data_IF_328160364135
#
_entry.id   IF_328160364135
#
_cell.length_a   1.000
_cell.length_b   1.000
_cell.length_c   1.000
_cell.angle_alpha   90.00
_cell.angle_beta   90.00
_cell.angle_gamma   90.00
#
_symmetry.space_group_name_H-M   'P 1'
#
loop_
_entity.id
_entity.type
_entity.pdbx_description
1 polymer ?
#
# COMPACT_ATOMS: atom_id res chain seq x y z
N UNK A 1 -3.39 10.06 -26.52
CA UNK A 1 -3.41 10.13 -24.80
C UNK A 1 -2.29 11.04 -24.78
N UNK A 2 -2.25 12.28 -23.67
CA UNK A 2 -1.34 12.67 -22.88
C UNK A 2 -0.91 11.94 -22.01
N UNK A 3 0.59 11.24 -22.10
CA UNK A 3 0.70 10.83 -20.75
C UNK A 3 1.38 11.77 -19.79
N UNK A 4 0.96 12.07 -18.80
CA UNK A 4 1.38 13.48 -17.84
C UNK A 4 3.12 12.57 -17.04
N UNK A 5 4.03 12.93 -17.83
CA UNK A 5 5.47 13.01 -17.81
C UNK A 5 5.61 13.26 -16.54
N UNK A 6 5.08 14.65 -16.22
CA UNK A 6 5.26 15.26 -14.66
C UNK A 6 4.67 14.07 -13.56
N UNK A 7 3.97 13.60 -13.54
CA UNK A 7 3.13 12.55 -12.47
C UNK A 7 4.37 11.35 -12.57
N UNK A 8 5.25 10.71 -13.54
CA UNK A 8 5.95 9.70 -13.29
C UNK A 8 7.00 10.13 -13.11
N UNK A 9 7.55 10.95 -13.32
CA UNK A 9 8.90 12.14 -12.35
C UNK A 9 8.66 12.54 -11.74
N UNK A 10 7.57 12.57 -10.97
CA UNK A 10 7.58 12.78 -9.48
C UNK A 10 7.13 11.67 -8.51
N UNK A 11 6.85 10.25 -9.40
CA UNK A 11 6.89 9.39 -8.65
C UNK A 11 8.03 8.61 -8.57
N UNK A 12 9.09 9.14 -9.49
CA UNK A 12 10.44 8.73 -9.26
C UNK A 12 10.99 9.55 -8.77
N UNK A 13 10.99 10.31 -8.23
CA UNK A 13 11.70 11.26 -7.12
C UNK A 13 11.04 10.90 -5.61
N UNK A 14 9.88 10.38 -5.66
CA UNK A 14 8.94 10.20 -4.48
C UNK A 14 9.79 8.76 -4.07
N UNK A 15 9.85 8.23 -4.60
CA UNK A 15 10.49 6.36 -4.88
C UNK A 15 11.85 7.15 -4.43
N UNK A 16 12.63 7.11 -4.78
CA UNK A 16 14.36 7.42 -4.34
C UNK A 16 13.82 7.95 -2.51
N UNK A 17 13.39 9.28 -2.42
CA UNK A 17 13.21 9.78 -1.13
C UNK A 17 13.10 9.23 -0.07
N UNK A 18 11.90 8.08 -0.61
CA UNK A 18 11.50 6.90 0.78
C UNK A 18 12.57 6.12 0.84
N UNK A 19 13.03 5.56 -0.08
CA UNK A 19 14.67 5.13 0.67
C UNK A 19 15.16 5.67 1.89
N UNK A 20 15.85 6.66 1.70
CA UNK A 20 16.47 7.73 3.02
C UNK A 20 15.43 7.78 3.89
N UNK A 21 14.03 7.78 4.19
CA UNK A 21 13.26 8.30 4.72
C UNK A 21 12.97 6.67 5.70
N UNK A 22 12.86 5.79 5.34
CA UNK A 22 12.62 4.73 5.74
C UNK A 22 13.71 4.21 6.24
N UNK A 23 14.71 4.65 5.89
CA UNK A 23 16.41 3.92 6.41
C UNK A 23 16.53 5.13 8.49
N UNK A 24 15.71 6.18 7.89
CA UNK A 24 16.12 7.12 9.02
C UNK A 24 14.76 6.82 10.11
N UNK A 25 13.43 7.07 9.41
CA UNK A 25 12.17 6.26 10.55
C UNK A 25 12.76 5.18 11.00
N UNK A 26 12.76 3.88 9.79
CA UNK A 26 12.59 2.40 10.94
C UNK A 26 14.00 2.07 12.10
N UNK A 27 15.16 3.08 12.06
CA UNK A 27 16.11 2.48 12.57
C UNK A 27 16.27 3.67 13.77
N UNK A 28 15.53 4.70 13.67
CA UNK A 28 14.94 5.43 14.99
C UNK A 28 13.96 5.33 15.81
N UNK A 29 13.07 4.93 14.82
CA UNK A 29 11.48 4.88 15.28
C UNK A 29 10.88 3.92 15.70
N UNK A 30 11.29 2.55 14.73
CA UNK A 30 10.29 1.24 15.25
C UNK A 30 11.29 0.22 16.34
N UNK A 31 12.35 0.75 16.51
CA UNK A 31 13.18 0.13 17.38
C UNK A 31 12.92 0.66 18.80
N UNK A 32 12.29 1.78 18.87
CA UNK A 32 11.63 1.85 20.66
C UNK A 32 10.44 2.71 19.99
N UNK A 33 9.14 2.67 19.95
CA UNK A 33 7.91 3.53 19.55
C UNK A 33 7.80 4.41 21.03
N UNK A 34 7.89 4.04 22.54
CA UNK A 34 8.01 5.12 23.32
C UNK A 34 8.98 5.96 23.41
N UNK A 35 9.69 6.00 23.17
CA UNK A 35 10.51 6.93 22.99
C UNK A 35 10.04 8.24 21.75
N UNK A 36 9.16 7.82 21.09
CA UNK A 36 9.10 8.73 19.86
C UNK A 36 8.25 10.02 20.55
N UNK A 37 7.09 10.28 21.04
CA UNK A 37 6.60 11.42 22.08
C UNK A 37 7.43 12.23 22.64
N UNK A 38 8.78 11.41 23.40
CA UNK A 38 9.29 12.24 24.32
C UNK A 38 10.36 12.80 23.84
N UNK A 39 11.35 12.19 22.83
CA UNK A 39 12.51 12.82 21.83
C UNK A 39 11.39 14.12 20.75
N UNK A 40 10.42 13.63 20.17
CA UNK A 40 9.45 15.18 19.27
C UNK A 40 9.44 16.11 20.65
N UNK A 41 8.85 15.82 21.31
CA UNK A 41 8.64 16.98 22.45
C UNK A 41 10.22 17.79 23.27
N UNK A 42 11.22 17.47 22.83
CA UNK A 42 12.90 18.18 23.00
C UNK A 42 13.04 18.45 21.56
N UNK A 43 12.62 18.14 20.69
CA UNK A 43 13.07 18.97 19.87
C UNK A 43 12.86 20.82 19.67
N UNK A 44 13.61 21.09 19.40
CA UNK A 44 13.56 22.69 18.88
C UNK A 44 12.23 22.93 17.85
N UNK A 45 11.48 24.26 17.92
CA UNK A 45 10.49 24.23 16.80
C UNK A 45 10.45 24.20 15.60
N UNK A 46 11.99 24.99 15.27
CA UNK A 46 12.52 25.10 13.79
C UNK A 46 12.97 23.62 13.29
N UNK A 47 13.69 22.64 14.17
CA UNK A 47 13.65 21.28 13.35
C UNK A 47 12.16 20.47 13.17
N UNK A 48 11.17 20.46 14.19
CA UNK A 48 9.72 20.23 13.68
C UNK A 48 9.23 20.27 12.64
N UNK A 49 9.41 21.77 12.65
CA UNK A 49 8.95 22.60 11.21
C UNK A 49 9.75 22.34 9.80
N UNK A 50 11.11 21.73 10.30
CA UNK A 50 11.47 21.31 8.68
C UNK A 50 11.07 19.71 8.89
N UNK A 51 11.24 18.63 9.64
CA UNK A 51 10.79 17.03 9.91
C UNK A 51 9.54 16.89 9.75
N UNK A 52 8.75 17.59 10.00
CA UNK A 52 7.16 18.01 9.67
C UNK A 52 6.85 17.36 8.06
N UNK A 53 7.17 18.10 6.96
CA UNK A 53 7.47 17.92 5.68
C UNK A 53 7.72 15.98 5.38
N UNK A 54 8.77 15.60 5.80
CA UNK A 54 9.22 14.39 5.95
C UNK A 54 8.26 13.57 6.76
N UNK A 55 7.76 13.80 7.83
CA UNK A 55 6.68 12.89 8.54
C UNK A 55 5.50 12.70 7.67
N UNK A 56 4.67 13.67 7.30
CA UNK A 56 3.77 13.57 6.25
C UNK A 56 3.70 12.74 4.98
N UNK A 57 5.10 13.21 4.33
CA UNK A 57 5.83 12.07 3.44
C UNK A 57 6.05 10.68 3.55
N UNK A 58 6.21 10.47 5.28
CA UNK A 58 6.30 8.78 5.37
C UNK A 58 4.83 8.49 5.37
N UNK A 59 3.78 8.91 5.20
CA UNK A 59 2.40 8.48 5.01
C UNK A 59 2.21 7.99 3.31
N UNK A 60 3.46 8.00 2.62
CA UNK A 60 3.28 7.83 1.23
C UNK A 60 2.75 6.91 0.56
N UNK A 61 2.92 5.54 1.84
CA UNK A 61 2.50 4.49 1.13
C UNK A 61 0.87 4.50 0.93
N UNK A 62 0.36 4.98 1.74
CA UNK A 62 -1.39 5.56 1.80
C UNK A 62 -1.59 6.32 0.53
N UNK A 63 -1.06 7.45 0.54
CA UNK A 63 -0.87 8.48 -0.40
C UNK A 63 -0.46 7.56 -2.00
N UNK A 64 0.76 6.76 -2.10
CA UNK A 64 0.23 6.01 -3.35
C UNK A 64 -0.64 5.23 -3.78
N UNK A 65 -1.30 4.18 -2.24
CA UNK A 65 -2.53 3.47 -2.97
C UNK A 65 -3.45 4.44 -3.45
N UNK A 66 -3.98 5.60 -2.62
CA UNK A 66 -4.82 6.29 -3.03
C UNK A 66 -4.64 7.18 -4.43
N UNK A 67 -3.54 7.51 -4.92
CA UNK A 67 -3.56 7.56 -6.35
C UNK A 67 -3.29 6.73 -7.18
N UNK A 68 -3.34 5.44 -6.40
CA UNK A 68 -3.19 4.43 -7.86
C UNK A 68 -4.64 3.95 -8.23
N UNK A 69 -5.23 3.99 -6.78
CA UNK A 69 -6.97 4.50 -6.74
C UNK A 69 -7.66 5.41 -7.76
N UNK A 70 -7.21 6.49 -7.81
CA UNK A 70 -7.95 7.60 -8.09
C UNK A 70 -7.21 7.56 -9.96
N UNK A 71 -6.23 7.16 -10.15
CA UNK A 71 -5.53 7.27 -11.41
C UNK A 71 -6.05 5.70 -12.29
N UNK A 72 -7.20 4.83 -11.80
CA UNK A 72 -7.32 3.90 -12.57
C UNK A 72 -9.31 3.77 -12.72
N UNK A 73 -9.98 4.82 -11.09
CA UNK A 73 -11.23 5.20 -11.68
C UNK A 73 -11.30 6.20 -12.94
N UNK A 74 -10.12 7.12 -13.00
CA UNK A 74 -10.41 7.74 -13.73
C UNK A 74 -9.82 7.52 -15.37
N UNK A 75 -8.92 6.64 -15.64
CA UNK A 75 -8.58 5.88 -16.77
C UNK A 75 -10.07 4.87 -17.13
N UNK A 76 -10.47 4.23 -15.92
CA UNK A 76 -11.87 3.17 -16.15
C UNK A 76 -12.66 4.20 -16.59
N UNK A 77 -13.24 5.64 -16.22
CA UNK A 77 -14.19 6.55 -15.88
C UNK A 77 -14.27 6.87 -17.30
N UNK A 78 -12.77 7.28 -18.10
CA UNK A 78 -13.01 7.76 -19.42
C UNK A 78 -13.05 6.94 -20.70
N UNK A 79 -12.65 5.40 -20.36
CA UNK A 79 -12.87 4.49 -21.01
C UNK A 79 -14.19 4.14 -20.99
N UNK A 80 -15.10 3.98 -20.15
CA UNK A 80 -16.26 3.87 -19.78
C UNK A 80 -17.13 4.87 -20.58
N UNK A 81 -16.94 6.00 -20.80
CA UNK A 81 -17.24 7.58 -21.56
C UNK A 81 -16.79 7.64 -23.05
N UNK A 82 -15.90 7.26 -23.17
CA UNK A 82 -15.30 7.01 -24.74
C UNK A 82 -15.95 5.75 -24.95
N UNK A 83 -16.13 4.74 -25.02
CA UNK A 83 -16.34 3.39 -25.50
C UNK A 83 -17.91 3.12 -24.46
N UNK A 84 -18.88 3.54 -24.09
CA UNK A 84 -20.00 3.03 -23.37
C UNK A 84 -20.96 1.33 -23.92
N UNK A 85 -20.90 1.03 -24.82
CA UNK A 85 -21.22 -0.07 -25.40
C UNK A 85 -20.01 -1.34 -25.10
N UNK A 86 -18.80 -0.72 -25.67
CA UNK A 86 -17.23 -2.05 -25.28
C UNK A 86 -16.87 -2.33 -23.96
N UNK A 87 -17.35 -3.14 -23.45
CA UNK A 87 -17.48 -4.40 -22.41
C UNK A 87 -16.21 -4.69 -22.54
N UNK A 88 -15.98 -5.03 -23.67
CA UNK A 88 -14.61 -6.18 -23.87
C UNK A 88 -13.16 -5.41 -23.56
N UNK A 89 -13.39 -4.08 -24.05
CA UNK A 89 -12.22 -2.79 -23.94
C UNK A 89 -12.26 -3.30 -22.08
N UNK A 90 -13.25 -2.37 -21.24
CA UNK A 90 -13.20 -2.10 -20.31
C UNK A 90 -12.48 -3.73 -19.19
N UNK A 91 -12.92 -4.73 -19.83
CA UNK A 91 -12.62 -6.07 -18.96
C UNK A 91 -11.84 -6.10 -19.41
N UNK A 92 -11.11 -5.75 -20.51
CA UNK A 92 -9.66 -6.08 -20.57
C UNK A 92 -8.33 -5.58 -20.13
N UNK A 93 -8.73 -3.85 -19.67
CA UNK A 93 -8.05 -2.76 -18.78
C UNK A 93 -8.16 -3.25 -17.25
N UNK A 94 -9.11 -3.75 -17.01
CA UNK A 94 -9.87 -4.39 -15.06
C UNK A 94 -8.76 -5.80 -15.47
N UNK A 95 -8.59 -6.50 -16.22
CA UNK A 95 -7.92 -7.88 -16.01
C UNK A 95 -6.35 -7.40 -16.26
N UNK A 96 -5.50 -6.77 -17.18
CA UNK A 96 -4.61 -6.12 -16.62
C UNK A 96 -3.96 -5.91 -15.56
N UNK A 97 -4.92 -4.95 -15.23
CA UNK A 97 -4.67 -4.27 -13.85
C UNK A 97 -4.73 -4.88 -12.80
N UNK A 98 -5.70 -5.93 -12.80
CA UNK A 98 -6.04 -7.09 -11.54
C UNK A 98 -4.78 -8.21 -11.90
N UNK A 99 -4.28 -8.58 -13.07
CA UNK A 99 -2.76 -9.14 -13.15
C UNK A 99 -1.92 -8.56 -12.57
N UNK A 100 -1.51 -7.13 -12.83
CA UNK A 100 -0.39 -6.53 -12.77
C UNK A 100 -0.53 -6.63 -10.54
N UNK A 101 -1.71 -6.39 -10.33
CA UNK A 101 -1.75 -6.26 -8.53
C UNK A 101 -1.51 -7.79 -8.20
N UNK A 102 -2.11 -8.68 -8.56
CA UNK A 102 -1.52 -10.03 -8.51
C UNK A 102 -0.04 -10.34 -8.61
N UNK A 103 0.80 -10.07 -9.48
CA UNK A 103 2.15 -9.76 -9.91
C UNK A 103 2.98 -9.10 -8.47
N UNK A 104 2.61 -7.83 -8.17
CA UNK A 104 3.20 -7.19 -7.55
C UNK A 104 2.93 -7.72 -6.03
N UNK A 105 1.37 -8.28 -5.52
CA UNK A 105 1.37 -9.24 -4.34
C UNK A 105 2.34 -10.62 -4.38
N UNK A 106 2.68 -11.10 -5.15
CA UNK A 106 3.12 -12.18 -5.48
C UNK A 106 4.99 -12.16 -5.16
N UNK A 107 5.49 -10.87 -5.93
CA UNK A 107 6.55 -10.29 -6.22
C UNK A 107 6.74 -9.90 -4.30
N UNK A 108 5.75 -9.34 -3.51
CA UNK A 108 5.89 -9.14 -1.99
C UNK A 108 6.30 -9.73 -1.29
N UNK A 109 5.32 -11.29 -1.70
CA UNK A 109 5.10 -12.45 -0.84
C UNK A 109 6.65 -13.40 -1.03
N UNK A 110 7.13 -13.34 -2.68
CA UNK A 110 8.59 -13.49 -2.38
C UNK A 110 9.32 -13.11 -1.66
N UNK A 111 10.04 -11.25 -1.71
CA UNK A 111 10.73 -10.46 -1.40
C UNK A 111 9.88 -11.09 0.20
N UNK A 112 8.86 -11.40 0.90
CA UNK A 112 9.13 -10.94 2.41
C UNK A 112 9.82 -13.21 2.90
N UNK A 113 9.38 -13.68 2.05
CA UNK A 113 9.69 -15.27 1.68
C UNK A 113 11.64 -15.15 1.92
N UNK A 114 11.98 -14.56 1.02
CA UNK A 114 13.23 -14.71 0.32
C UNK A 114 14.41 -13.83 1.32
N UNK A 115 13.64 -12.44 1.49
CA UNK A 115 14.74 -11.25 1.90
C UNK A 115 14.39 -10.36 2.97
N UNK A 116 13.01 -11.05 4.08
CA UNK A 116 12.66 -10.11 4.92
C UNK A 116 13.58 -10.09 5.76
N UNK A 117 14.47 -8.95 6.41
CA UNK A 117 15.00 -8.46 7.45
C UNK A 117 13.96 -9.27 8.51
N UNK A 118 14.79 -9.30 9.90
CA UNK A 118 14.45 -9.79 10.91
C UNK A 118 13.52 -8.51 11.75
N UNK A 119 11.81 -9.02 11.82
CA UNK A 119 11.13 -8.43 12.13
C UNK A 119 10.67 -8.95 13.87
N UNK A 120 10.00 -7.72 14.58
CA UNK A 120 10.28 -7.77 16.06
C UNK A 120 8.58 -7.14 16.25
N UNK A 121 7.88 -6.94 15.29
CA UNK A 121 6.82 -5.81 15.58
C UNK A 121 5.74 -7.16 15.91
N UNK A 122 5.66 -8.01 16.20
CA UNK A 122 4.89 -9.29 16.97
C UNK A 122 5.25 -9.59 18.03
N UNK A 123 6.43 -9.30 18.61
CA UNK A 123 6.55 -9.53 19.75
C UNK A 123 7.39 -10.92 20.01
N UNK A 124 7.84 -11.31 18.59
CA UNK A 124 8.18 -12.41 18.17
C UNK A 124 9.31 -12.03 16.95
N UNK A 125 11.02 -12.94 17.15
CA UNK A 125 11.40 -12.85 15.94
C UNK A 125 11.22 -13.40 14.85
N UNK A 126 10.81 -12.46 13.65
CA UNK A 126 10.51 -13.29 12.06
C UNK A 126 11.54 -13.37 11.50
N UNK A 127 12.25 -14.18 11.14
CA UNK A 127 13.26 -14.30 10.08
C UNK A 127 12.70 -14.79 8.56
N UNK A 128 13.28 -14.06 7.12
CA UNK A 128 13.03 -14.97 6.23
C UNK A 128 13.98 -15.99 6.27
N UNK A 129 13.61 -16.94 4.92
CA UNK A 129 14.63 -18.11 4.16
C UNK A 129 16.05 -17.74 4.40
N UNK A 130 16.06 -16.66 3.50
CA UNK A 130 17.56 -16.41 3.36
C UNK A 130 18.56 -15.63 4.75
N UNK A 131 17.71 -14.94 5.68
CA UNK A 131 18.19 -14.54 6.58
C UNK A 131 18.46 -15.31 7.90
N UNK A 132 17.20 -16.29 7.86
CA UNK A 132 16.91 -17.09 8.87
C UNK A 132 18.47 -18.24 8.65
N UNK A 133 18.52 -18.53 7.28
CA UNK A 133 19.49 -19.36 6.90
C UNK A 133 21.50 -18.66 7.56
N UNK A 134 21.16 -17.66 7.19
CA UNK A 134 22.46 -16.76 7.64
C UNK A 134 22.49 -16.89 8.77
N UNK A 135 21.70 -16.38 9.49
CA UNK A 135 21.73 -16.09 11.06
C UNK A 135 21.65 -17.35 12.11
N UNK A 136 21.03 -18.72 11.66
CA UNK A 136 20.91 -19.56 12.77
C UNK A 136 21.73 -20.46 11.78
N UNK A 137 22.42 -20.58 10.57
CA UNK A 137 23.03 -21.61 10.03
C UNK A 137 22.35 -23.05 9.68
N UNK A 138 21.34 -22.86 9.68
CA UNK A 138 20.16 -23.80 9.69
C UNK A 138 18.99 -23.39 8.42
N UNK A 139 18.14 -23.82 7.43
CA UNK A 139 17.49 -23.81 6.91
C UNK A 139 16.09 -24.20 7.61
N UNK A 140 15.28 -22.60 8.16
CA UNK A 140 14.20 -23.12 8.55
C UNK A 140 13.25 -22.56 7.81
N UNK A 141 12.12 -22.58 7.22
CA UNK A 141 11.08 -22.39 6.99
C UNK A 141 10.48 -21.00 8.30
N UNK A 142 10.00 -20.18 6.92
CA UNK A 142 9.42 -18.75 7.86
C UNK A 142 8.42 -19.06 8.01
N UNK A 143 7.89 -18.40 9.30
CA UNK A 143 6.42 -18.01 10.01
C UNK A 143 5.53 -17.82 9.25
N UNK A 144 4.61 -17.98 8.97
CA UNK A 144 3.47 -17.47 8.46
C UNK A 144 3.56 -15.73 8.40
N UNK A 145 3.52 -15.24 10.08
CA UNK A 145 3.47 -13.96 10.11
C UNK A 145 4.90 -13.13 9.53
N UNK A 146 5.50 -13.60 8.92
CA UNK A 146 6.45 -12.97 8.15
C UNK A 146 6.24 -12.55 7.12
N UNK A 147 5.48 -13.36 6.33
CA UNK A 147 4.20 -13.00 5.43
C UNK A 147 3.38 -12.08 5.19
N UNK A 148 2.75 -11.44 6.65
CA UNK A 148 1.89 -10.96 6.75
C UNK A 148 2.56 -9.24 7.32
N UNK A 149 3.56 -8.85 7.31
CA UNK A 149 4.04 -8.00 7.52
C UNK A 149 3.66 -6.57 6.91
N UNK A 150 2.87 -5.67 7.28
CA UNK A 150 2.32 -4.69 6.66
C UNK A 150 3.04 -3.95 5.78
N UNK A 151 2.74 -4.03 4.34
CA UNK A 151 3.97 -3.28 3.65
C UNK A 151 3.32 -2.65 2.99
N UNK A 152 4.16 -1.34 2.18
CA UNK A 152 3.49 -0.48 1.36
C UNK A 152 2.84 -1.47 0.26
N UNK A 153 4.15 -2.19 -0.44
CA UNK A 153 3.77 -3.00 -1.84
C UNK A 153 2.43 -4.16 -1.44
N UNK A 154 2.00 -4.39 -0.43
CA UNK A 154 0.82 -5.52 -0.41
C UNK A 154 -0.23 -4.38 0.19
N UNK A 155 -0.05 -3.00 0.06
CA UNK A 155 -1.15 -2.55 0.40
C UNK A 155 -1.83 -1.64 -0.84
N UNK A 156 -0.98 -1.57 -1.41
CA UNK A 156 -1.07 -1.51 -2.87
C UNK A 156 -1.56 -2.50 -3.86
N UNK A 157 -0.88 -3.26 -3.78
CA UNK A 157 -1.65 -5.16 -4.45
C UNK A 157 -3.13 -5.11 -4.02
N UNK A 158 -2.95 -5.51 -2.82
CA UNK A 158 -4.18 -5.65 -2.32
C UNK A 158 -5.13 -4.36 -2.45
N UNK A 159 -5.00 -3.29 -2.51
CA UNK A 159 -6.46 -2.04 -2.48
C UNK A 159 -6.43 -2.12 -4.46
N UNK A 160 -5.44 -2.41 -5.10
CA UNK A 160 -5.22 -2.87 -6.27
C UNK A 160 -6.41 -4.03 -6.97
N UNK A 161 -6.34 -5.24 -6.51
CA UNK A 161 -7.23 -6.50 -6.56
C UNK A 161 -8.75 -5.93 -6.21
N UNK A 162 -8.55 -5.62 -4.98
CA UNK A 162 -10.09 -5.29 -4.30
C UNK A 162 -10.90 -3.41 -5.23
N UNK A 163 -10.09 -2.82 -5.67
CA UNK A 163 -10.31 -2.04 -6.84
C UNK A 163 -11.24 -2.71 -7.95
N UNK A 164 -10.93 -3.73 -8.49
CA UNK A 164 -10.72 -3.97 -9.96
C UNK A 164 -11.68 -5.22 -9.53
N UNK A 165 -12.03 -5.59 -8.95
CA UNK A 165 -12.91 -6.84 -8.46
C UNK A 165 -14.35 -6.11 -8.48
N UNK A 166 -14.11 -5.16 -7.37
CA UNK A 166 -15.59 -4.33 -6.81
C UNK A 166 -16.01 -3.55 -8.26
N UNK A 167 -15.18 -3.39 -8.98
CA UNK A 167 -15.60 -2.38 -10.43
C UNK A 167 -16.21 -2.95 -11.17
N UNK A 168 -15.44 -4.48 -11.57
CA UNK A 168 -15.83 -5.53 -12.54
C UNK A 168 -17.10 -6.13 -11.65
N UNK A 169 -17.46 -6.22 -10.58
CA UNK A 169 -19.13 -6.38 -10.34
C UNK A 169 -19.71 -5.42 -10.40
N UNK A 170 -19.27 -4.33 -10.08
CA UNK A 170 -20.54 -2.94 -10.30
C UNK A 170 -20.51 -2.59 -11.90
N UNK A 171 -19.41 -2.76 -13.08
CA UNK A 171 -19.79 -2.95 -14.55
C UNK A 171 -20.91 -3.94 -14.96
N UNK A 172 -20.47 -5.50 -14.45
CA UNK A 172 -21.53 -6.59 -15.07
C UNK A 172 -22.95 -5.72 -14.16
N UNK A 173 -23.42 -5.06 -13.31
CA UNK A 173 -24.88 -4.98 -12.87
C UNK A 173 -25.23 -3.46 -13.19
N UNK A 174 -24.54 -2.87 -12.97
CA UNK A 174 -25.22 -1.44 -13.17
C UNK A 174 -23.89 -0.47 -14.36
N UNK A 175 -23.78 -0.52 -15.60
CA UNK A 175 -22.73 -0.69 -16.86
C UNK A 175 -23.26 1.31 -16.95
N UNK A 176 -24.37 1.58 -16.68
CA UNK A 176 -24.65 2.96 -16.92
C UNK A 176 -24.45 4.00 -15.83
N UNK A 177 -24.20 3.58 -14.27
CA UNK A 177 -24.19 4.18 -13.14
C UNK A 177 -22.84 4.60 -12.54
N UNK A 178 -22.08 5.17 -12.51
CA UNK A 178 -20.89 5.83 -11.87
C UNK A 178 -20.54 6.47 -10.82
N UNK A 179 -21.70 6.88 -10.18
CA UNK A 179 -22.37 7.53 -8.84
C UNK A 179 -22.80 6.17 -8.06
N UNK A 180 -23.05 5.60 -8.77
CA UNK A 180 -23.66 3.95 -7.36
C UNK A 180 -22.07 3.39 -7.71
N UNK A 181 -21.45 3.36 -8.27
CA UNK A 181 -19.86 2.84 -8.12
C UNK A 181 -19.04 3.34 -6.97
N UNK A 182 -19.09 4.88 -7.38
CA UNK A 182 -18.13 5.65 -6.41
C UNK A 182 -19.14 5.19 -4.82
N UNK A 183 -19.93 5.34 -4.75
CA UNK A 183 -20.83 5.38 -3.27
C UNK A 183 -20.64 3.80 -2.54
N UNK A 184 -20.73 2.66 -3.84
CA UNK A 184 -20.84 1.14 -3.07
C UNK A 184 -18.42 1.35 -2.32
N UNK A 185 -17.52 1.76 -3.29
CA UNK A 185 -16.80 1.93 -2.94
C UNK A 185 -16.39 2.80 -1.46
N UNK A 186 -17.31 4.06 -1.62
CA UNK A 186 -16.91 4.56 -0.23
C UNK A 186 -17.86 3.93 0.99
N UNK A 187 -18.69 3.21 0.61
CA UNK A 187 -19.81 2.03 1.86
C UNK A 187 -18.68 1.65 2.41
N UNK A 188 -18.03 0.41 0.70
CA UNK A 188 -16.34 -0.30 1.28
C UNK A 188 -15.49 -0.01 2.35
N UNK A 189 -14.80 1.57 1.60
CA UNK A 189 -13.70 1.97 2.54
C UNK A 189 -14.44 2.54 4.25
N UNK A 190 -15.34 2.94 4.57
CA UNK A 190 -16.32 2.95 5.66
C UNK A 190 -16.28 2.16 6.50
N UNK A 191 -16.71 1.26 6.03
CA UNK A 191 -16.88 -0.17 6.56
C UNK A 191 -15.55 -0.72 7.20
N UNK A 192 -14.34 -0.86 6.26
CA UNK A 192 -13.23 -1.02 6.43
C UNK A 192 -12.63 -0.28 7.72
N UNK A 193 -12.79 0.82 7.71
CA UNK A 193 -12.55 2.18 8.37
C UNK A 193 -12.68 1.99 10.10
N UNK A 194 -14.41 1.77 9.90
CA UNK A 194 -15.10 1.12 11.06
C UNK A 194 -14.40 -0.32 11.58
N UNK A 195 -14.18 -1.19 11.15
CA UNK A 195 -13.74 -2.64 11.36
C UNK A 195 -11.61 -2.17 11.91
N UNK A 196 -10.83 -1.51 11.31
CA UNK A 196 -9.44 -1.07 11.77
C UNK A 196 -10.01 -0.09 12.91
N UNK A 197 -10.85 0.87 12.94
CA UNK A 197 -11.58 1.30 14.74
C UNK A 197 -11.02 0.23 15.45
N UNK A 198 -11.98 0.09 15.55
CA UNK A 198 -12.67 -0.88 16.41
C UNK A 198 -11.90 -2.51 16.91
N UNK A 199 -11.20 -3.05 16.09
CA UNK A 199 -9.57 -3.86 16.30
C UNK A 199 -8.96 -3.38 16.87
N UNK A 200 -8.44 -1.65 16.86
CA UNK A 200 -7.12 -0.84 17.42
C UNK A 200 -7.95 -1.17 18.86
N UNK A 201 -9.16 -1.17 19.72
CA UNK A 201 -9.49 -0.81 20.47
C UNK A 201 -9.26 -2.48 21.26
N UNK A 202 -9.09 -3.63 20.60
CA UNK A 202 -8.96 -4.71 21.39
C UNK A 202 -7.35 -5.53 21.47
N UNK A 203 -6.33 -4.87 20.08
CA UNK A 203 -5.56 -4.68 20.00
C UNK A 203 -4.24 -4.06 20.45
N UNK A 204 -4.43 -2.93 21.15
CA UNK A 204 -4.13 -2.18 21.77
C UNK A 204 -3.47 -2.30 23.34
#
# INVERSE_FOLDING_TARGET
MKRFHALDILRGFMMTYIIILHALIQRVFVSDPSAFPTTIAKLPLALVLVISPLIIISLWGSVFSFMTGIASAYQLGSLSREYPQDSSRQNRFLTKRLATSIMIYIIYLLNNLLFSTRSIEHGFSTQSVLTGSLENLSVKAPTFFTLTATSTLETIAITGIIVSLVVRAALKKHANNPYQIIKKLSTISLIILAISAFLRQYIG
#
